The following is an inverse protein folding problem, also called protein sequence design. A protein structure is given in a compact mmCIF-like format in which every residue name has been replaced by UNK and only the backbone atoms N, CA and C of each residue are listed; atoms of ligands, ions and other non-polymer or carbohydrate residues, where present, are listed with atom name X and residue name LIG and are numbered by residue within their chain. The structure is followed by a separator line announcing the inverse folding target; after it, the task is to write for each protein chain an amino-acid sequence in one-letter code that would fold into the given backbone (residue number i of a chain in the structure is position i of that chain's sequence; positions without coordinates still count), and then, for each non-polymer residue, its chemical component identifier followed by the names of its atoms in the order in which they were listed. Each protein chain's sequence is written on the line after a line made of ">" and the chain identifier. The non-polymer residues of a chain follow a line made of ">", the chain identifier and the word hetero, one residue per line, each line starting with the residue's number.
data_IF_378893905351
#
_entry.id   IF_378893905351
#
_cell.length_a   1.000
_cell.length_b   1.000
_cell.length_c   1.000
_cell.angle_alpha   90.00
_cell.angle_beta   90.00
_cell.angle_gamma   90.00
#
_symmetry.space_group_name_H-M   'P 1'
#
loop_
_entity.id
_entity.type
_entity.pdbx_description
1 polymer ?
#
# COMPACT_ATOMS: atom_id res chain seq x y z
N UNK A 1 5.09 2.64 -6.61
CA UNK A 1 3.97 2.53 -7.95
C UNK A 1 3.74 3.83 -8.05
N UNK A 2 3.19 3.94 -9.89
CA UNK A 2 2.21 4.98 -10.29
C UNK A 2 1.38 5.28 -9.62
N UNK A 3 0.65 6.64 -10.33
CA UNK A 3 -0.99 6.81 -9.54
C UNK A 3 -1.97 5.65 -10.58
N UNK A 4 -1.67 5.93 -11.69
CA UNK A 4 -2.19 4.66 -13.23
C UNK A 4 -2.85 3.19 -11.88
N UNK A 5 -1.82 2.64 -11.62
CA UNK A 5 -1.84 1.47 -10.74
C UNK A 5 -2.94 1.35 -10.15
N UNK A 6 -2.73 2.38 -8.64
CA UNK A 6 -3.84 2.73 -7.91
C UNK A 6 -4.96 2.26 -8.53
N UNK A 7 -4.93 3.31 -9.44
CA UNK A 7 -7.04 2.64 -9.99
C UNK A 7 -7.65 1.64 -10.16
N UNK A 8 -6.34 0.99 -10.30
CA UNK A 8 -6.92 -0.69 -9.96
C UNK A 8 -6.89 -1.56 -9.42
N UNK A 9 -6.65 -0.67 -7.72
CA UNK A 9 -6.89 -0.84 -6.55
C UNK A 9 -7.78 -0.98 -5.82
N UNK A 10 -8.71 -1.92 -5.92
CA UNK A 10 -10.38 -1.88 -4.95
C UNK A 10 -10.40 -1.59 -3.95
N UNK A 11 -9.45 -2.05 -2.72
CA UNK A 11 -9.46 -1.65 -1.38
C UNK A 11 -9.02 -0.51 -1.02
N UNK A 12 -9.84 0.64 -0.57
CA UNK A 12 -9.41 1.82 0.50
C UNK A 12 -8.12 1.89 0.74
N UNK A 13 -7.88 0.80 1.70
CA UNK A 13 -6.88 0.72 2.93
C UNK A 13 -6.03 0.59 1.96
N UNK A 14 -5.93 -0.11 1.52
CA UNK A 14 -4.36 -0.62 0.49
C UNK A 14 -4.32 0.54 -0.53
N UNK A 15 -5.34 1.46 -1.19
CA UNK A 15 -4.74 2.38 -1.81
C UNK A 15 -3.86 3.71 -0.90
N UNK A 16 -4.82 3.45 0.28
CA UNK A 16 -4.33 4.46 1.17
C UNK A 16 -2.93 4.08 1.45
N UNK A 17 -2.58 2.84 1.90
CA UNK A 17 -1.11 2.57 2.17
C UNK A 17 -0.07 2.79 1.19
N UNK A 18 -0.43 2.37 0.33
CA UNK A 18 0.49 2.35 -1.08
C UNK A 18 0.45 4.30 -1.10
N UNK A 19 -0.45 5.03 -0.89
CA UNK A 19 0.02 6.09 -0.99
C UNK A 19 0.97 6.95 -0.08
N UNK A 20 0.45 6.33 1.25
CA UNK A 20 1.34 6.95 2.35
C UNK A 20 3.11 6.58 2.12
N UNK A 21 2.73 5.01 1.92
CA UNK A 21 4.38 4.41 1.48
C UNK A 21 5.17 5.07 0.56
N UNK A 22 4.73 5.23 -0.91
CA UNK A 22 5.51 6.14 -1.67
C UNK A 22 5.62 7.46 -1.52
N UNK A 23 4.80 8.19 -0.38
CA UNK A 23 5.34 9.43 0.01
C UNK A 23 6.94 9.36 0.95
N UNK A 24 6.40 8.50 1.72
CA UNK A 24 7.71 8.63 2.75
C UNK A 24 9.06 8.08 2.52
N UNK A 25 8.79 7.24 0.85
CA UNK A 25 9.97 6.28 0.39
C UNK A 25 10.36 7.65 -0.28
N UNK A 26 10.01 8.67 -0.52
CA UNK A 26 10.32 9.54 -1.17
C UNK A 26 11.02 11.16 -0.50
N UNK A 27 10.78 10.76 0.79
CA UNK A 27 10.73 12.04 1.61
C UNK A 27 11.45 11.62 2.87
N UNK A 28 12.21 12.47 3.59
CA UNK A 28 13.19 12.26 4.68
C UNK A 28 12.36 12.15 5.82
N UNK A 29 11.25 13.33 5.71
CA UNK A 29 10.02 13.01 6.81
C UNK A 29 8.35 13.68 6.34
N UNK A 30 7.88 13.18 6.67
CA UNK A 30 6.13 13.50 6.69
C UNK A 30 5.23 13.85 7.14
N UNK A 31 5.15 15.17 7.64
CA UNK A 31 3.72 15.15 8.72
C UNK A 31 2.82 14.26 8.40
N UNK A 32 1.95 14.08 9.98
CA UNK A 32 0.43 13.35 9.79
C UNK A 32 -0.71 14.44 8.42
N UNK A 33 0.04 15.69 8.85
CA UNK A 33 -1.11 16.62 7.78
C UNK A 33 -1.08 16.66 6.38
N UNK A 34 0.39 16.20 6.06
CA UNK A 34 0.50 16.01 4.59
C UNK A 34 -0.22 14.71 3.82
N UNK A 35 0.56 13.55 4.93
CA UNK A 35 0.06 12.17 4.74
C UNK A 35 -1.65 11.78 4.91
N UNK A 36 -2.38 12.92 5.82
CA UNK A 36 -3.88 12.82 5.59
C UNK A 36 -3.88 13.31 3.97
N UNK A 37 -3.69 14.47 3.60
CA UNK A 37 -4.25 15.44 2.29
C UNK A 37 -3.81 14.24 1.09
N UNK A 38 -2.61 13.54 0.91
CA UNK A 38 -2.27 12.94 0.31
C UNK A 38 -3.43 11.50 -0.22
N UNK A 39 -3.81 11.11 1.16
CA UNK A 39 -5.10 9.95 1.01
C UNK A 39 -6.23 10.39 1.25
N UNK A 40 -6.83 11.65 1.50
CA UNK A 40 -7.81 12.02 1.26
C UNK A 40 -8.55 11.55 3.03
N UNK A 41 -7.89 11.24 4.09
CA UNK A 41 -8.11 11.03 5.38
C UNK A 41 -7.94 11.71 6.57
N UNK A 42 -8.22 11.83 7.41
CA UNK A 42 -8.01 12.54 8.86
C UNK A 42 -6.74 11.95 9.29
N UNK A 43 -5.95 12.95 10.16
CA UNK A 43 -4.94 12.58 11.03
C UNK A 43 -4.81 11.50 12.03
N UNK A 44 -6.43 11.22 12.50
CA UNK A 44 -6.66 9.96 13.20
C UNK A 44 -6.60 8.86 12.39
N UNK A 45 -6.97 8.69 11.43
CA UNK A 45 -7.12 7.89 10.44
C UNK A 45 -5.44 7.32 10.41
N UNK A 46 -4.61 8.53 9.58
CA UNK A 46 -3.13 8.46 9.65
C UNK A 46 -2.57 7.70 10.53
N UNK A 47 -2.88 7.80 12.01
CA UNK A 47 -2.21 7.29 13.38
C UNK A 47 -2.73 5.66 13.40
N UNK A 48 -3.53 5.46 12.91
CA UNK A 48 -4.12 4.08 12.87
C UNK A 48 -3.19 3.33 11.73
N UNK A 49 -3.52 4.05 10.77
CA UNK A 49 -2.69 3.45 9.25
C UNK A 49 -1.08 3.25 10.01
N UNK A 50 -0.47 4.01 10.62
CA UNK A 50 0.81 4.13 10.43
C UNK A 50 1.36 2.60 11.55
N UNK A 51 0.20 2.75 11.96
CA UNK A 51 0.48 1.65 13.49
C UNK A 51 0.11 0.63 12.88
N UNK A 52 -0.81 0.05 11.85
CA UNK A 52 -1.36 -1.42 11.40
C UNK A 52 -0.05 -1.45 9.99
N UNK A 53 0.42 -0.52 9.42
CA UNK A 53 1.88 -0.22 8.56
C UNK A 53 2.92 -1.14 9.39
N UNK A 54 2.99 -0.75 10.37
CA UNK A 54 3.75 -0.99 11.32
C UNK A 54 3.46 -2.48 11.40
N UNK A 55 2.82 -3.09 12.48
CA UNK A 55 2.33 -4.16 12.54
C UNK A 55 2.45 -5.38 11.22
N UNK A 56 2.19 -5.10 10.13
CA UNK A 56 1.88 -5.29 8.58
C UNK A 56 3.73 -5.85 8.53
N UNK A 57 4.24 -4.66 8.08
CA UNK A 57 5.53 -5.02 7.85
C UNK A 57 6.53 -5.79 8.63
N UNK A 58 6.52 -5.33 9.92
CA UNK A 58 7.38 -5.84 10.88
C UNK A 58 8.86 -5.21 11.09
N UNK A 59 9.63 -6.32 11.11
CA UNK A 59 11.12 -6.30 11.15
C UNK A 59 11.85 -5.93 9.41
N UNK A 60 10.72 -5.58 8.36
CA UNK A 60 11.07 -5.67 7.42
C UNK A 60 11.36 -3.98 7.19
N UNK A 61 11.04 -3.24 8.20
CA UNK A 61 10.88 -1.32 8.29
C UNK A 61 11.07 -1.34 9.37
N UNK A 62 11.45 0.35 9.64
CA UNK A 62 11.45 0.97 10.86
C UNK A 62 10.80 2.09 10.36
N UNK A 63 9.14 2.38 10.95
CA UNK A 63 8.24 3.48 10.92
C UNK A 63 7.89 4.35 12.08
N UNK A 64 8.73 5.31 12.45
CA UNK A 64 8.73 6.36 13.79
C UNK A 64 7.96 7.39 13.36
N UNK A 65 7.13 7.77 14.99
CA UNK A 65 6.94 9.29 14.80
C UNK A 65 7.63 9.72 15.06
N UNK A 66 8.14 11.43 15.37
CA UNK A 66 8.97 12.44 15.73
C UNK A 66 7.82 13.37 15.51
N UNK A 67 9.05 14.64 16.20
CA UNK A 67 8.50 16.00 16.18
C UNK A 67 7.89 16.31 15.04
N UNK A 68 8.79 16.07 13.98
CA UNK A 68 8.61 16.61 12.94
C UNK A 68 7.27 15.68 11.89
N UNK A 69 7.10 14.75 12.10
CA UNK A 69 6.08 14.22 11.33
C UNK A 69 6.48 12.28 11.50
N UNK A 70 6.35 11.44 10.24
CA UNK A 70 6.47 10.47 10.14
C UNK A 70 7.88 9.93 9.32
N UNK A 71 8.71 8.66 9.91
CA UNK A 71 9.94 8.29 9.19
C UNK A 71 9.86 7.32 8.74
N UNK A 72 10.05 6.69 7.86
CA UNK A 72 10.10 5.61 7.12
C UNK A 72 11.64 4.63 6.95
N UNK A 73 12.12 3.77 7.60
CA UNK A 73 13.31 3.49 6.92
C UNK A 73 13.21 2.03 6.53
N UNK A 74 13.64 1.61 5.39
CA UNK A 74 13.91 -0.46 5.18
C UNK A 74 14.52 -0.70 5.63
N UNK A 75 14.57 -1.35 6.58
CA UNK A 75 15.44 -2.44 7.76
C UNK A 75 16.12 -3.34 6.70
N UNK A 76 15.14 -4.49 5.67
CA UNK A 76 15.34 -5.06 4.88
C UNK A 76 14.52 -4.98 3.31
N UNK A 77 15.49 -4.33 2.48
CA UNK A 77 14.44 -3.78 0.97
C UNK A 77 13.55 -5.43 0.55
N UNK A 78 14.49 -6.26 0.30
CA UNK A 78 13.56 -7.38 -0.10
C UNK A 78 12.52 -8.06 0.59
N UNK A 79 12.45 -7.71 2.10
CA UNK A 79 11.18 -8.28 3.07
C UNK A 79 9.93 -7.21 2.64
N UNK A 80 10.69 -6.06 2.31
CA UNK A 80 9.68 -4.77 2.56
C UNK A 80 9.34 -4.86 0.90
N UNK A 81 9.53 -5.32 -0.29
CA UNK A 81 9.11 -4.92 -1.16
C UNK A 81 8.11 -6.20 -1.72
N UNK A 82 8.69 -7.55 -1.29
CA UNK A 82 7.59 -8.88 -1.45
C UNK A 82 6.33 -8.49 -0.37
N UNK A 83 6.48 -8.17 1.30
CA UNK A 83 5.01 -7.45 1.29
C UNK A 83 4.21 -6.36 0.99
N UNK A 84 4.93 -5.32 0.10
CA UNK A 84 4.41 -4.83 -0.42
C UNK A 84 3.60 -5.02 -1.81
N UNK A 85 4.19 -5.59 -2.42
CA UNK A 85 3.57 -6.31 -3.64
C UNK A 85 2.62 -7.26 -2.84
N UNK A 86 2.37 -7.94 -1.53
CA UNK A 86 1.70 -8.59 -1.43
C UNK A 86 0.31 -8.45 -0.96
N UNK A 87 0.34 -7.10 -0.48
CA UNK A 87 -0.72 -5.92 -0.85
C UNK A 87 -1.65 -5.93 -1.75
N UNK A 88 -0.97 -6.24 -2.87
CA UNK A 88 -2.27 -6.80 -4.32
C UNK A 88 -2.51 -8.15 -4.42
N UNK A 89 -2.18 -9.03 -3.70
CA UNK A 89 -2.25 -10.25 -4.36
C UNK A 89 -3.80 -10.40 -4.22
N UNK A 90 -4.47 -9.79 -3.67
CA UNK A 90 -5.96 -10.48 -3.45
C UNK A 90 -6.75 -8.97 -4.28
N UNK A 91 -6.14 -8.23 -4.77
CA UNK A 91 -6.72 -7.44 -5.46
C UNK A 91 -7.37 -7.97 -7.02
N UNK A 92 -8.79 -7.86 -6.64
CA UNK A 92 -9.50 -8.55 -7.94
C UNK A 92 -9.43 -7.86 -9.90
N UNK A 93 -8.98 -6.84 -9.61
CA UNK A 93 -8.80 -6.14 -10.70
C UNK A 93 -6.83 -6.59 -11.37
N UNK A 94 -6.20 -6.80 -9.98
CA UNK A 94 -5.16 -7.50 -10.86
C UNK A 94 -5.17 -8.86 -10.92
N UNK A 95 -5.66 -9.68 -10.59
CA UNK A 95 -6.00 -11.38 -10.46
C UNK A 95 -6.66 -11.40 -11.91
N UNK A 96 -7.84 -10.56 -12.45
CA UNK A 96 -8.33 -10.13 -13.88
C UNK A 96 -7.05 -10.07 -14.83
N UNK A 97 -6.16 -8.80 -14.36
CA UNK A 97 -5.11 -8.65 -15.34
C UNK A 97 -3.96 -9.71 -15.71
N UNK A 98 -3.58 -10.19 -14.46
CA UNK A 98 -2.86 -11.05 -14.48
C UNK A 98 -3.27 -12.58 -15.58
N UNK A 99 -4.70 -12.73 -15.33
CA UNK A 99 -5.12 -13.77 -16.34
C UNK A 99 -4.89 -13.48 -17.46
N UNK A 100 -5.65 -12.46 -18.05
CA UNK A 100 -5.96 -11.98 -19.49
C UNK A 100 -4.20 -11.78 -19.63
N UNK A 101 -2.66 -11.84 -18.99
CA UNK A 101 -1.88 -11.19 -19.51
C UNK A 101 -1.13 -12.63 -19.86
N UNK A 102 -1.44 -13.50 -19.15
CA UNK A 102 -0.90 -15.30 -19.67
C UNK A 102 -2.21 -15.99 -20.11
N UNK A 103 -3.36 -15.57 -20.88
CA UNK A 103 -4.01 -16.14 -21.58
C UNK A 103 -5.09 -16.82 -20.93
N UNK A 104 -5.12 -16.95 -19.71
CA UNK A 104 -6.15 -17.98 -18.80
C UNK A 104 -7.42 -16.99 -18.61
N UNK A 105 -8.17 -17.10 -19.87
CA UNK A 105 -9.67 -16.37 -20.22
C UNK A 105 -10.46 -16.91 -19.16
N UNK A 106 -11.30 -16.63 -18.33
CA UNK A 106 -12.09 -17.30 -17.45
C UNK A 106 -13.72 -16.70 -17.90
N UNK A 107 -14.57 -17.96 -17.93
CA UNK A 107 -15.82 -17.59 -18.40
C UNK A 107 -16.10 -16.41 -17.00
N UNK A 108 -17.71 -15.76 -17.25
CA UNK A 108 -17.59 -15.11 -16.29
C UNK A 108 -18.35 -15.24 -14.53
N UNK A 109 -19.02 -16.70 -14.82
CA UNK A 109 -18.77 -17.20 -13.12
C UNK A 109 -17.70 -17.54 -12.90
N UNK A 110 -17.00 -17.90 -13.67
CA UNK A 110 -14.98 -18.48 -12.64
C UNK A 110 -14.79 -17.40 -12.31
N UNK A 111 -15.19 -16.27 -12.62
CA UNK A 111 -14.50 -15.56 -11.77
C UNK A 111 -14.53 -15.39 -10.02
N UNK A 112 -15.91 -16.19 -10.08
CA UNK A 112 -16.06 -15.85 -8.49
C UNK A 112 -15.55 -16.79 -7.31
N UNK A 113 -14.94 -17.66 -7.94
CA UNK A 113 -13.94 -18.39 -7.51
C UNK A 113 -12.70 -17.98 -7.34
N UNK A 114 -12.27 -17.06 -7.72
CA UNK A 114 -10.94 -16.77 -8.10
C UNK A 114 -10.49 -15.43 -7.00
#
# INVERSE_FOLDING_TARGET
>A
MQNFQLNFVTNKTTVRWLKMLNTLEKSTVCSATELAKISHSTSRTIGKDVHHIRDYFQDAILLRSTHHGYVLIQLSVTAYEEKKAALLSNEPLFIILESIFFSELHALDEWSDK
#
